data_IF_919385256641
#
_entry.id   IF_919385256641
#
_cell.length_a   1.000
_cell.length_b   1.000
_cell.length_c   1.000
_cell.angle_alpha   90.00
_cell.angle_beta   90.00
_cell.angle_gamma   90.00
#
_symmetry.space_group_name_H-M   'P 1'
#
loop_
_entity.id
_entity.type
_entity.pdbx_description
1 polymer ?
#
# COMPACT_ATOMS: atom_id res chain seq x y z
N UNK A 1 -6.18 -1.35 13.44
CA UNK A 1 -5.77 -2.46 13.00
C UNK A 1 -4.64 -2.14 11.69
N UNK A 2 -3.57 -2.60 11.52
CA UNK A 2 -3.11 -2.45 10.35
C UNK A 2 -2.70 -3.69 9.62
N UNK A 3 -3.09 -3.65 8.71
CA UNK A 3 -3.93 -4.92 7.36
C UNK A 3 -2.35 -4.38 5.91
N UNK A 4 -1.80 -4.94 5.79
CA UNK A 4 -0.72 -5.01 4.77
C UNK A 4 -0.88 -6.24 3.75
N UNK A 5 -0.12 -5.46 2.55
CA UNK A 5 0.49 -6.71 1.49
C UNK A 5 1.83 -6.14 1.34
N UNK A 6 2.80 -7.06 0.91
CA UNK A 6 3.88 -6.85 0.74
C UNK A 6 5.14 -8.09 -0.44
N UNK A 7 5.24 -7.54 -1.47
CA UNK A 7 5.73 -8.48 -2.39
C UNK A 7 7.26 -9.18 -2.21
N UNK A 8 8.06 -7.87 -1.62
CA UNK A 8 9.33 -8.05 -1.30
C UNK A 8 10.00 -7.38 -0.01
N UNK A 9 9.32 -7.03 1.20
CA UNK A 9 9.54 -6.30 1.94
C UNK A 9 9.67 -5.29 2.59
N UNK A 10 9.43 -4.07 1.61
CA UNK A 10 9.10 -3.08 1.98
C UNK A 10 8.01 -2.31 2.51
N UNK A 11 6.79 -2.86 1.86
CA UNK A 11 5.64 -2.81 2.65
C UNK A 11 5.31 -3.13 4.06
N UNK A 12 5.98 -4.25 4.11
CA UNK A 12 5.93 -4.97 5.44
C UNK A 12 6.74 -4.12 6.68
N UNK A 13 7.75 -3.70 6.20
CA UNK A 13 8.76 -3.30 6.60
C UNK A 13 8.40 -1.67 7.78
N UNK A 14 7.36 -1.01 6.70
CA UNK A 14 6.49 0.37 6.81
C UNK A 14 5.28 -0.30 7.68
N UNK A 15 4.89 -1.70 7.56
CA UNK A 15 3.58 -1.95 8.35
C UNK A 15 3.96 -2.59 9.56
N UNK A 16 5.30 -3.29 10.30
CA UNK A 16 5.73 -3.90 11.36
C UNK A 16 6.33 -2.35 12.20
N UNK A 17 6.90 -1.37 11.47
CA UNK A 17 6.87 -0.40 11.72
C UNK A 17 6.21 0.45 12.49
N UNK A 18 4.56 0.84 11.84
CA UNK A 18 3.45 1.25 12.58
C UNK A 18 3.03 0.30 13.30
N UNK A 19 3.04 -1.04 13.08
CA UNK A 19 2.70 -1.85 14.20
C UNK A 19 2.85 -1.55 15.60
N UNK A 20 4.55 -1.35 15.79
CA UNK A 20 5.00 -0.97 17.25
C UNK A 20 4.99 0.09 17.48
N UNK A 21 4.99 1.24 16.26
CA UNK A 21 4.87 2.58 16.99
C UNK A 21 3.20 2.89 17.61
N UNK A 22 2.31 2.38 16.97
CA UNK A 22 0.41 2.54 17.06
C UNK A 22 0.30 1.61 18.76
N UNK A 23 1.24 0.57 18.66
CA UNK A 23 0.88 -0.55 19.45
C UNK A 23 -0.54 -0.94 18.81
N UNK A 24 -0.76 -1.43 18.04
CA UNK A 24 -2.17 -2.28 16.99
C UNK A 24 -1.82 -3.28 16.60
N UNK A 25 -2.50 -4.13 16.25
CA UNK A 25 -2.54 -5.36 15.49
C UNK A 25 -2.04 -5.12 14.11
N UNK A 26 -1.31 -6.88 13.35
CA UNK A 26 -0.82 -6.39 12.08
C UNK A 26 -1.72 -7.89 11.31
N UNK A 27 -1.88 -7.62 10.14
CA UNK A 27 -2.40 -8.48 9.34
C UNK A 27 -1.54 -8.45 8.26
N UNK A 28 -1.13 -9.61 8.01
CA UNK A 28 -0.72 -9.92 6.33
C UNK A 28 -1.22 -10.25 5.39
N UNK A 29 -2.06 -10.01 4.46
CA UNK A 29 -2.83 -10.20 3.40
C UNK A 29 -2.94 -11.30 2.92
N UNK A 30 -1.23 -11.81 2.70
CA UNK A 30 -0.66 -12.85 1.74
C UNK A 30 -0.69 -13.93 2.20
N UNK A 31 -1.21 -14.17 3.12
CA UNK A 31 -1.26 -15.28 4.11
C UNK A 31 -3.63 -15.84 3.74
N UNK A 32 -3.49 -14.78 3.97
CA UNK A 32 -5.50 -14.85 4.02
C UNK A 32 -5.55 -15.19 2.59
N UNK A 33 -5.32 -14.34 1.68
CA UNK A 33 -5.54 -14.92 0.45
C UNK A 33 -5.91 -16.16 -0.41
N UNK A 34 -3.96 -16.91 0.30
CA UNK A 34 -4.08 -17.82 -0.14
C UNK A 34 -5.03 -19.05 0.16
N UNK A 35 -5.86 -18.49 1.08
CA UNK A 35 -7.10 -19.81 1.50
C UNK A 35 -8.39 -19.81 0.92
N UNK A 36 -8.30 -18.45 0.15
CA UNK A 36 -9.39 -18.21 -0.87
C UNK A 36 -10.83 -17.72 0.08
N UNK A 37 -10.95 -17.79 1.31
CA UNK A 37 -12.08 -17.02 2.15
C UNK A 37 -12.33 -15.83 2.30
N UNK A 38 -13.01 -15.43 2.90
CA UNK A 38 -14.13 -14.07 2.99
C UNK A 38 -13.54 -13.64 4.28
N UNK A 39 -12.63 -12.87 4.71
CA UNK A 39 -11.91 -12.25 5.71
C UNK A 39 -13.49 -11.51 6.28
N UNK A 40 -13.71 -11.68 7.77
CA UNK A 40 -14.61 -10.50 8.04
C UNK A 40 -13.62 -10.01 9.78
N UNK A 41 -13.30 -8.87 9.87
CA UNK A 41 -12.37 -8.47 10.29
C UNK A 41 -12.77 -7.19 11.42
N UNK A 42 -12.24 -7.23 12.75
CA UNK A 42 -13.04 -6.13 13.15
C UNK A 42 -11.82 -5.15 13.81
N UNK A 43 -11.94 -3.58 13.74
CA UNK A 43 -11.26 -2.95 14.61
C UNK A 43 -11.71 -1.71 15.21
N UNK A 44 -11.84 -1.76 16.49
CA UNK A 44 -12.33 -0.13 17.26
C UNK A 44 -11.05 0.96 16.89
N UNK A 45 -10.11 0.58 16.05
CA UNK A 45 -9.35 1.81 15.97
C UNK A 45 -9.50 1.63 14.72
N UNK A 46 -8.37 2.57 14.39
CA UNK A 46 -8.69 3.10 12.61
C UNK A 46 -7.81 2.34 11.51
N UNK A 47 -8.41 1.49 10.38
CA UNK A 47 -7.76 1.11 9.73
C UNK A 47 -6.81 1.70 8.96
N UNK A 48 -5.64 1.06 8.73
CA UNK A 48 -4.33 1.29 8.24
C UNK A 48 -3.81 0.68 7.15
N UNK A 49 -4.05 0.66 6.00
CA UNK A 49 -3.72 -0.21 4.75
C UNK A 49 -1.93 0.17 4.03
N UNK A 50 -1.65 -0.80 4.05
CA UNK A 50 0.18 -0.77 3.81
C UNK A 50 -0.11 -1.57 2.41
N UNK A 51 0.64 -1.14 1.55
CA UNK A 51 0.85 -1.46 0.11
C UNK A 51 1.74 -1.01 -0.11
N UNK A 52 2.52 -2.10 -1.80
CA UNK A 52 3.36 -1.14 -2.54
C UNK A 52 2.48 -0.56 -3.72
N UNK A 53 3.48 -0.06 -4.10
CA UNK A 53 2.83 0.94 -5.27
C UNK A 53 3.06 0.36 -6.74
N UNK A 54 2.30 -0.34 -7.90
CA UNK A 54 2.52 -0.83 -8.81
C UNK A 54 1.85 -0.30 -10.04
N UNK A 55 3.14 0.34 -11.12
CA UNK A 55 1.84 1.20 -11.89
C UNK A 55 1.79 2.36 -11.48
N UNK A 56 1.87 3.33 -10.39
CA UNK A 56 1.09 4.64 -9.67
C UNK A 56 -0.21 4.09 -9.40
N UNK A 57 -0.34 2.93 -8.72
CA UNK A 57 -1.23 2.85 -7.88
C UNK A 57 -1.10 1.74 -6.89
N UNK A 58 -1.92 1.54 -5.67
CA UNK A 58 -1.80 0.39 -4.67
C UNK A 58 -2.09 -0.86 -5.98
N UNK A 59 -1.33 -1.80 -4.93
CA UNK A 59 -1.21 -3.25 -5.46
C UNK A 59 -2.83 -3.54 -5.41
N UNK A 60 -2.84 -4.12 -6.69
CA UNK A 60 -4.75 -4.45 -7.15
C UNK A 60 -4.83 -5.32 -5.82
N UNK A 61 -3.86 -6.56 -5.54
CA UNK A 61 -4.48 -7.18 -5.01
C UNK A 61 -4.68 -7.01 -3.39
N UNK A 62 -3.94 -5.70 -3.13
CA UNK A 62 -5.03 -5.83 -1.36
C UNK A 62 -6.35 -4.61 -2.16
N UNK A 63 -6.16 -4.15 -2.62
CA UNK A 63 -7.12 -3.35 -2.85
C UNK A 63 -8.64 -4.57 -3.19
N UNK A 64 -8.46 -5.12 -4.23
CA UNK A 64 -9.27 -6.54 -3.88
C UNK A 64 -10.19 -7.11 -2.66
N UNK A 65 -8.74 -7.44 -1.92
CA UNK A 65 -8.96 -8.28 -1.02
C UNK A 65 -9.60 -7.22 0.37
N UNK A 66 -9.27 -5.86 0.04
CA UNK A 66 -10.31 -5.07 0.76
C UNK A 66 -11.57 -4.55 0.71
N UNK A 67 -12.07 -4.94 -0.82
CA UNK A 67 -13.58 -4.76 -1.53
C UNK A 67 -14.44 -6.02 -1.09
N UNK A 68 -13.60 -7.58 -0.69
CA UNK A 68 -13.93 -8.66 -0.26
C UNK A 68 -14.01 -9.04 0.92
N UNK A 69 -13.52 -8.08 2.04
CA UNK A 69 -13.43 -8.52 3.12
C UNK A 69 -14.91 -7.43 3.76
N UNK A 70 -15.07 -8.46 5.04
CA UNK A 70 -15.96 -7.31 5.48
C UNK A 70 -15.72 -6.82 6.94
N UNK A 71 -15.49 -5.64 6.61
CA UNK A 71 -14.65 -4.34 7.81
C UNK A 71 -15.62 -4.08 8.86
N UNK A 72 -15.89 -4.03 10.16
CA UNK A 72 -16.41 -3.71 11.08
C UNK A 72 -15.54 -2.97 12.71
N UNK A 73 -16.59 -1.93 12.31
CA UNK A 73 -15.93 -1.30 14.12
C UNK A 73 -15.77 0.25 13.25
N UNK A 74 -14.41 0.53 13.44
CA UNK A 74 -13.96 2.02 12.67
C UNK A 74 -14.25 2.47 11.40
N UNK A 75 -14.86 3.51 11.25
CA UNK A 75 -14.89 4.10 9.86
C UNK A 75 -13.69 4.41 9.12
N UNK A 76 -12.61 4.78 9.91
CA UNK A 76 -11.38 6.19 9.83
C UNK A 76 -10.21 4.98 8.96
N UNK A 77 -9.88 5.35 7.53
CA UNK A 77 -9.16 4.63 6.79
C UNK A 77 -7.53 5.38 6.13
N UNK A 78 -6.47 5.08 6.86
CA UNK A 78 -5.08 5.63 5.99
C UNK A 78 -5.03 4.79 5.31
N UNK A 79 -3.99 5.45 4.26
CA UNK A 79 -3.55 4.46 3.69
C UNK A 79 -1.72 4.92 3.62
N UNK A 80 -0.95 3.90 4.05
CA UNK A 80 0.59 3.64 3.41
C UNK A 80 1.13 2.87 2.41
N UNK A 81 1.52 4.09 1.53
CA UNK A 81 1.83 3.45 0.09
C UNK A 81 3.49 3.26 0.09
N UNK A 82 4.07 2.29 0.02
CA UNK A 82 5.46 2.24 -0.99
C UNK A 82 5.76 2.22 -1.90
N UNK A 83 6.89 2.73 -2.53
CA UNK A 83 6.76 3.00 -4.07
C UNK A 83 8.40 3.16 -4.37
N UNK A 84 9.77 3.05 -4.93
CA UNK A 84 10.89 3.37 -5.32
C UNK A 84 10.77 4.88 -6.18
N UNK A 85 10.02 5.76 -6.08
CA UNK A 85 10.15 6.79 -6.46
C UNK A 85 8.86 7.84 -5.84
N UNK A 86 7.72 7.57 -6.82
CA UNK A 86 6.06 8.66 -6.25
C UNK A 86 4.90 7.95 -6.32
N UNK A 87 4.19 7.69 -5.73
CA UNK A 87 2.67 7.31 -5.99
C UNK A 87 1.43 7.71 -6.31
N UNK A 88 2.06 9.23 -7.55
CA UNK A 88 1.19 9.42 -9.06
C UNK A 88 -0.14 9.74 -8.03
N UNK A 89 -1.14 9.55 -8.67
CA UNK A 89 -2.38 9.86 -7.96
C UNK A 89 -2.85 8.90 -7.27
N UNK A 90 -2.38 7.64 -6.77
CA UNK A 90 -2.66 6.57 -6.00
C UNK A 90 -3.78 6.91 -4.58
N UNK A 91 -4.01 7.87 -4.44
CA UNK A 91 -4.67 8.62 -3.36
C UNK A 91 -6.27 8.66 -3.59
N UNK A 92 -6.56 9.07 -5.21
CA UNK A 92 -7.83 9.50 -5.10
C UNK A 92 -8.19 7.95 -5.62
N UNK A 93 -7.59 7.21 -5.93
CA UNK A 93 -7.58 5.62 -6.19
C UNK A 93 -8.01 4.91 -4.79
N UNK A 94 -7.50 5.32 -3.64
CA UNK A 94 -7.84 4.94 -2.08
C UNK A 94 -8.82 5.75 -1.70
N UNK A 95 -8.60 6.66 -1.89
CA UNK A 95 -10.20 7.51 -1.56
C UNK A 95 -11.43 6.89 -2.22
N UNK A 96 -11.40 6.85 -3.55
CA UNK A 96 -12.78 5.96 -4.29
C UNK A 96 -12.97 4.82 -3.82
N UNK A 97 -11.95 3.85 -3.36
CA UNK A 97 -12.27 2.33 -2.72
C UNK A 97 -12.57 2.71 -1.22
N UNK A 98 -12.85 3.58 -0.61
CA UNK A 98 -13.26 3.65 0.92
C UNK A 98 -14.76 4.15 0.48
N UNK A 99 -14.63 5.05 -0.51
CA UNK A 99 -16.51 5.23 -0.68
C UNK A 99 -17.02 4.11 -1.10
N UNK A 100 -16.51 3.28 -1.75
CA UNK A 100 -17.29 2.06 -2.29
C UNK A 100 -17.73 0.73 -1.45
N UNK A 101 -16.73 1.24 -0.19
CA UNK A 101 -16.82 -0.16 1.01
C UNK A 101 -17.45 0.76 2.15
N UNK A 102 -17.76 2.07 2.38
CA UNK A 102 -18.46 3.06 3.33
C UNK A 102 -17.18 3.41 4.11
N UNK A 103 -16.11 3.20 4.15
CA UNK A 103 -14.98 4.07 4.56
C UNK A 103 -14.59 5.66 4.70
N UNK A 104 -14.28 6.00 5.65
CA UNK A 104 -13.91 7.54 5.51
C UNK A 104 -12.30 7.74 5.76
N UNK A 105 -11.86 8.33 4.40
CA UNK A 105 -10.62 8.25 3.86
C UNK A 105 -9.94 9.37 4.28
N UNK A 106 -8.71 9.21 5.16
CA UNK A 106 -8.06 9.83 5.96
C UNK A 106 -6.90 10.43 5.43
N UNK A 107 -6.41 10.48 4.66
CA UNK A 107 -5.30 10.32 3.36
C UNK A 107 -4.07 9.24 3.31
N UNK A 108 -3.33 9.30 2.29
CA UNK A 108 -2.59 8.64 1.91
C UNK A 108 -1.08 8.85 2.46
N UNK A 109 0.02 8.05 2.62
CA UNK A 109 1.17 8.52 3.45
C UNK A 109 2.24 7.82 2.11
N UNK A 110 2.69 9.11 1.11
CA UNK A 110 4.18 8.19 0.75
C UNK A 110 4.91 7.92 1.06
N UNK A 111 5.65 6.51 1.02
CA UNK A 111 7.01 5.68 1.69
C UNK A 111 8.19 5.63 0.61
N UNK A 112 9.13 6.53 0.35
CA UNK A 112 9.93 6.01 -0.66
C UNK A 112 10.99 5.27 -0.14
N UNK A 113 10.96 3.87 -0.44
CA UNK A 113 11.97 2.84 -0.41
C UNK A 113 12.73 2.19 -1.71
N UNK A 114 13.31 1.42 -1.20
CA UNK A 114 14.53 0.63 -2.61
C UNK A 114 14.28 0.53 -3.20
N UNK A 115 14.02 0.47 -4.76
CA UNK A 115 13.37 -0.08 -5.83
C UNK A 115 13.66 -1.57 -5.99
N UNK A 116 12.81 -2.23 -6.16
CA UNK A 116 13.11 -3.44 -7.03
C UNK A 116 12.23 -4.08 -7.83
N UNK A 117 11.88 -3.12 -8.50
CA UNK A 117 11.19 -3.77 -10.02
C UNK A 117 12.27 -3.37 -10.87
N UNK A 118 12.93 -5.03 -10.90
CA UNK A 118 14.46 -5.11 -11.54
C UNK A 118 14.27 -5.40 -13.26
N UNK A 119 13.12 -5.44 -13.66
CA UNK A 119 12.97 -5.84 -14.99
C UNK A 119 13.19 -4.32 -15.63
N UNK A 120 12.79 -3.22 -15.08
CA UNK A 120 13.04 -1.92 -15.56
C UNK A 120 13.80 -1.04 -15.10
N UNK A 121 14.14 -1.55 -13.99
CA UNK A 121 14.86 -0.72 -13.00
C UNK A 121 16.16 -1.58 -12.11
N UNK A 122 17.45 -0.74 -12.04
CA UNK A 122 18.61 -1.28 -11.04
C UNK A 122 17.81 -1.14 -9.58
N UNK A 123 18.20 -2.29 -9.41
CA UNK A 123 17.99 -2.21 -7.60
C UNK A 123 19.51 -1.73 -7.11
N UNK A 124 19.50 -0.56 -6.52
CA UNK A 124 19.92 -0.15 -5.37
C UNK A 124 21.09 -0.94 -4.63
N UNK A 125 22.30 -0.42 -4.29
CA UNK A 125 23.29 -1.51 -3.72
C UNK A 125 22.43 -1.10 -2.30
N UNK A 126 23.44 -2.33 -1.40
CA UNK A 126 23.48 -2.18 0.42
C UNK A 126 23.25 -1.11 0.70
N UNK A 127 24.20 -0.23 0.79
CA UNK A 127 24.48 1.32 1.04
C UNK A 127 23.54 2.33 0.89
N UNK A 128 23.39 2.43 -0.31
CA UNK A 128 21.96 3.24 -0.78
C UNK A 128 20.76 2.38 -0.37
N UNK A 129 20.52 1.30 -0.40
CA UNK A 129 19.13 0.98 0.37
C UNK A 129 19.12 1.20 2.03
N UNK A 130 20.30 1.04 2.56
CA UNK A 130 20.35 1.37 3.87
C UNK A 130 20.36 2.88 4.23
N UNK A 131 20.65 4.20 3.00
CA UNK A 131 20.20 5.34 3.22
C UNK A 131 18.62 5.78 2.59
N UNK A 132 18.07 5.23 1.68
CA UNK A 132 17.19 5.13 1.39
C UNK A 132 16.08 5.01 2.62
N UNK A 133 15.99 3.76 3.55
CA UNK A 133 15.38 2.93 4.44
C UNK A 133 15.31 4.00 5.68
N UNK A 134 16.75 4.65 5.89
CA UNK A 134 16.70 5.31 6.94
C UNK A 134 16.12 6.81 6.81
N UNK A 135 15.99 7.39 5.34
CA UNK A 135 14.85 8.43 5.21
C UNK A 135 13.69 7.96 5.22
N UNK A 136 13.38 6.80 5.02
CA UNK A 136 11.46 6.47 5.17
C UNK A 136 11.33 6.41 6.84
N UNK A 137 12.37 6.43 7.54
CA UNK A 137 11.86 6.20 9.19
C UNK A 137 11.08 7.20 9.35
N UNK A 138 11.66 8.55 9.79
CA UNK A 138 11.06 9.78 9.87
C UNK A 138 9.68 10.14 9.48
N UNK A 139 9.65 9.33 8.01
CA UNK A 139 8.22 9.60 7.36
C UNK A 139 7.26 8.91 8.06
N UNK A 140 7.56 7.94 8.38
CA UNK A 140 6.78 6.54 9.25
C UNK A 140 6.52 7.02 10.54
N UNK A 141 7.53 7.70 10.97
CA UNK A 141 7.65 8.12 12.46
C UNK A 141 5.99 9.42 12.50
N UNK A 142 6.25 10.39 11.61
CA UNK A 142 5.61 11.84 11.43
C UNK A 142 4.07 11.36 11.29
N UNK A 143 3.91 10.05 10.51
CA UNK A 143 2.16 9.79 9.47
C UNK A 143 1.95 8.87 11.00
N UNK A 144 3.14 8.11 11.69
CA UNK A 144 2.21 7.50 12.67
C UNK A 144 1.64 7.77 13.48
N UNK A 145 2.41 9.42 14.35
CA UNK A 145 1.91 10.33 15.11
C UNK A 145 0.60 11.18 14.68
N UNK A 146 0.52 11.64 13.27
CA UNK A 146 -0.60 11.34 12.75
C UNK A 146 -2.13 11.09 13.14
N UNK A 147 -1.78 9.39 12.68
CA UNK A 147 -2.82 8.49 13.07
C UNK A 147 -3.22 8.47 13.94
N UNK A 148 -2.33 8.16 14.86
CA UNK A 148 -2.31 7.87 16.44
C UNK A 148 -3.51 9.10 16.99
N UNK A 149 -3.57 10.35 16.42
CA UNK A 149 -3.87 11.89 16.53
C UNK A 149 -5.46 11.82 15.75
N UNK A 150 -5.50 10.78 15.08
CA UNK A 150 -6.59 10.53 14.44
C UNK A 150 -7.22 12.07 13.34
N UNK A 151 -5.87 12.08 13.05
CA UNK A 151 -5.43 13.84 12.20
C UNK A 151 -5.73 13.29 11.05
N UNK A 152 -5.85 13.55 9.62
CA UNK A 152 -5.96 13.42 8.37
C UNK A 152 -4.01 13.45 8.04
N UNK A 153 -3.82 12.48 7.12
CA UNK A 153 -2.53 12.77 6.25
C UNK A 153 -2.29 13.89 5.55
N UNK A 154 -1.47 14.75 4.99
CA UNK A 154 -0.90 15.81 4.33
C UNK A 154 -1.68 15.01 2.97
N UNK A 155 -2.26 16.23 2.14
CA UNK A 155 -2.61 15.88 1.11
C UNK A 155 -1.28 16.06 0.13
N UNK A 156 -1.34 15.16 -0.84
CA UNK A 156 -0.46 14.81 -1.91
C UNK A 156 -1.00 15.84 -2.82
N UNK A 157 0.26 16.40 -3.53
CA UNK A 157 0.15 17.64 -4.78
C UNK A 157 -0.07 16.30 -6.13
N UNK A 158 -1.05 16.57 -6.48
CA UNK A 158 -0.92 15.69 -8.02
C UNK A 158 -1.33 16.73 -8.78
N UNK A 159 -0.45 16.76 -9.91
CA UNK A 159 -0.49 17.13 -11.27
C UNK A 159 -1.18 16.30 -12.62
N UNK A 160 -1.28 16.99 -13.42
CA UNK A 160 -1.76 16.24 -15.16
C UNK A 160 -1.10 14.77 -14.87
N UNK A 161 0.05 14.78 -14.84
CA UNK A 161 0.92 13.90 -15.29
C UNK A 161 0.56 12.31 -14.52
N UNK A 162 0.31 13.23 -13.17
CA UNK A 162 -0.41 11.48 -12.12
C UNK A 162 -1.30 11.46 -12.11
N UNK A 163 -2.00 12.00 -12.71
CA UNK A 163 -3.48 11.37 -13.24
C UNK A 163 -3.60 10.88 -14.35
N UNK A 164 -2.51 10.77 -15.62
CA UNK A 164 -2.32 10.20 -16.42
C UNK A 164 -1.62 8.85 -16.69
N UNK A 165 -0.50 9.45 -15.20
CA UNK A 165 0.70 7.71 -15.12
C UNK A 165 -0.91 6.67 -13.84
N UNK A 166 -1.48 7.11 -13.10
CA UNK A 166 -2.06 6.45 -12.52
C UNK A 166 -3.77 6.05 -12.95
N UNK A 167 -4.10 6.78 -13.98
CA UNK A 167 -5.28 6.74 -14.73
C UNK A 167 -4.69 5.61 -16.55
N UNK A 168 -4.33 6.37 -17.53
CA UNK A 168 -4.31 5.43 -18.73
C UNK A 168 -3.19 4.94 -19.22
N UNK A 169 -2.41 5.13 -18.18
CA UNK A 169 -1.06 4.58 -18.44
C UNK A 169 -0.86 3.24 -17.27
N UNK A 170 -1.33 3.12 -16.46
CA UNK A 170 -1.71 1.97 -15.85
C UNK A 170 -2.42 0.90 -15.88
N UNK A 171 -3.88 1.60 -16.54
CA UNK A 171 -4.35 0.61 -17.38
C UNK A 171 -4.00 -0.34 -18.44
N UNK A 172 -3.63 0.44 -19.60
CA UNK A 172 -2.62 0.20 -20.46
C UNK A 172 -1.68 -0.95 -20.18
N UNK A 173 -0.75 -0.27 -18.56
CA UNK A 173 0.78 -1.20 -18.06
C UNK A 173 -0.27 -3.06 -17.63
N UNK A 174 -1.37 -2.76 -16.88
CA UNK A 174 -2.17 -4.07 -16.52
C UNK A 174 -2.10 -5.00 -17.90
N UNK A 175 -2.84 -4.09 -19.02
CA UNK A 175 -3.80 -4.86 -20.25
C UNK A 175 -2.99 -5.39 -21.13
N UNK A 176 -1.55 -5.10 -20.93
CA UNK A 176 -0.78 -5.22 -22.23
C UNK A 176 0.74 -5.90 -21.28
N UNK A 177 1.36 -5.52 -20.62
CA UNK A 177 2.44 -6.19 -19.57
C UNK A 177 2.60 -7.07 -18.67
N UNK A 178 1.21 -7.39 -17.53
CA UNK A 178 0.74 -8.10 -16.18
C UNK A 178 0.53 -9.23 -17.33
N UNK A 179 1.16 -9.74 -18.09
CA UNK A 179 0.46 -11.43 -18.38
C UNK A 179 1.08 -12.51 -17.80
N UNK A 180 0.66 -13.48 -17.36
CA UNK A 180 1.43 -15.01 -16.52
C UNK A 180 1.07 -16.04 -17.21
N UNK A 181 0.68 -16.25 -18.76
CA UNK A 181 0.34 -17.04 -19.58
C UNK A 181 1.73 -17.75 -20.01
N UNK A 182 2.66 -17.67 -20.24
CA UNK A 182 3.78 -17.91 -19.84
C UNK A 182 4.59 -18.73 -18.81
N UNK A 183 3.89 -18.74 -17.69
CA UNK A 183 3.95 -19.10 -16.42
C UNK A 183 3.73 -20.41 -15.60
N UNK A 184 4.37 -21.51 -16.11
CA UNK A 184 3.60 -22.85 -15.59
C UNK A 184 4.43 -22.88 -14.17
N UNK A 185 3.59 -23.06 -12.90
CA UNK A 185 3.78 -23.96 -12.25
C UNK A 185 4.50 -24.80 -12.38
N UNK A 186 5.08 -25.66 -11.97
CA UNK A 186 5.83 -27.32 -11.61
C UNK A 186 5.15 -27.31 -10.03
N UNK A 187 4.66 -28.85 -9.85
CA UNK A 187 4.60 -29.61 -8.98
C UNK A 187 5.99 -30.17 -7.52
N UNK A 188 7.25 -29.17 -8.22
CA UNK A 188 8.78 -29.47 -8.20
C UNK A 188 9.42 -28.83 -6.72
#
# INVERSE_FOLDING_TARGET
>A
MIVYFSGTGNSRFAAEFLSKQLNDELLDTGRHMKAGEKDTLHSDRPWVFVAPIYAWRMANVLADYIRSAELTGSKDAYFVLTCGGEIGNAGQYAAQLCKEIGLNYKGVLEVVMPENYITMFNAPGEEESRAIVAKAKPVLEQGGELIRKGKDLPAHKVGLLDKLKSGPINEGFYKFYVKADAFLATDA
#
